data_IF_018608428263
#
_entry.id   IF_018608428263
#
_cell.length_a   1.000
_cell.length_b   1.000
_cell.length_c   1.000
_cell.angle_alpha   90.00
_cell.angle_beta   90.00
_cell.angle_gamma   90.00
#
_symmetry.space_group_name_H-M   'P 1'
#
loop_
_entity.id
_entity.type
_entity.pdbx_description
1 polymer ?
#
# COMPACT_ATOMS: atom_id res chain seq x y z
N UNK A 1 -72.72 66.98 20.99
CA UNK A 1 -72.83 65.65 20.90
C UNK A 1 -73.28 65.10 19.53
N UNK A 2 -71.97 64.79 19.05
CA UNK A 2 -72.05 63.90 17.44
C UNK A 2 -71.76 62.08 18.09
N UNK A 3 -72.41 61.74 17.21
CA UNK A 3 -71.66 60.41 17.29
C UNK A 3 -71.16 59.83 16.44
N UNK A 4 -70.03 58.78 16.72
CA UNK A 4 -68.92 58.52 16.44
C UNK A 4 -68.82 57.34 15.25
N UNK A 5 -68.66 57.25 13.96
CA UNK A 5 -69.15 56.36 13.21
C UNK A 5 -67.51 54.99 12.99
N UNK A 6 -68.05 53.92 13.57
CA UNK A 6 -67.11 52.64 13.03
C UNK A 6 -67.31 52.35 11.73
N UNK A 7 -65.83 52.44 11.03
CA UNK A 7 -65.44 51.50 9.90
C UNK A 7 -64.87 50.12 9.93
N UNK A 8 -65.38 49.29 9.74
CA UNK A 8 -64.97 47.77 9.78
C UNK A 8 -63.90 48.02 8.40
N UNK A 9 -62.91 47.83 8.16
CA UNK A 9 -61.56 46.98 7.35
C UNK A 9 -61.71 46.06 7.31
N UNK A 10 -62.18 44.95 6.38
CA UNK A 10 -62.08 43.63 6.27
C UNK A 10 -60.97 43.80 5.41
N UNK A 11 -59.28 43.22 6.24
CA UNK A 11 -58.38 42.82 6.07
C UNK A 11 -58.56 41.22 5.14
N UNK A 12 -58.36 40.80 3.72
CA UNK A 12 -58.14 39.89 3.03
C UNK A 12 -56.86 39.58 3.14
N UNK A 13 -56.98 38.17 3.83
CA UNK A 13 -55.16 37.75 4.19
C UNK A 13 -55.31 36.68 2.42
N UNK A 14 -54.51 37.25 1.94
CA UNK A 14 -53.82 36.29 0.49
C UNK A 14 -52.88 35.12 0.94
N UNK A 15 -53.05 33.77 0.92
CA UNK A 15 -51.78 32.98 1.49
C UNK A 15 -51.53 32.88 0.34
N UNK A 16 -50.10 33.21 0.50
CA UNK A 16 -49.21 33.12 -0.35
C UNK A 16 -48.24 31.74 -0.27
N UNK A 17 -49.07 30.22 -1.13
CA UNK A 17 -48.56 29.17 -0.59
C UNK A 17 -46.99 29.35 -1.80
N UNK A 18 -46.25 29.66 -0.86
CA UNK A 18 -44.52 29.50 -1.61
C UNK A 18 -44.28 27.69 -1.89
N UNK A 19 -44.32 27.71 -3.35
CA UNK A 19 -43.78 26.58 -3.77
C UNK A 19 -42.26 26.50 -3.55
N UNK A 20 -41.82 25.66 -2.26
CA UNK A 20 -39.97 25.52 -2.47
C UNK A 20 -39.75 24.53 -3.07
N UNK A 21 -39.13 25.55 -3.88
CA UNK A 21 -38.56 24.86 -5.63
C UNK A 21 -36.91 24.42 -4.34
N UNK A 22 -36.88 22.67 -3.96
CA UNK A 22 -35.29 22.28 -3.87
C UNK A 22 -34.62 22.10 -5.20
N UNK A 23 -34.29 23.51 -5.19
CA UNK A 23 -32.50 23.37 -5.86
C UNK A 23 -32.30 22.29 -5.49
N UNK A 24 -32.28 21.31 -6.72
CA UNK A 24 -31.21 20.01 -6.79
C UNK A 24 -29.93 21.28 -7.44
N UNK A 25 -28.81 20.93 -6.04
CA UNK A 25 -27.49 21.73 -6.28
C UNK A 25 -26.75 20.55 -7.09
N UNK A 26 -26.31 21.42 -8.33
CA UNK A 26 -25.74 20.56 -9.48
C UNK A 26 -24.50 19.80 -8.85
N UNK A 27 -24.63 18.42 -9.69
CA UNK A 27 -23.16 17.75 -9.17
C UNK A 27 -21.98 18.72 -9.16
N UNK A 28 -21.26 18.56 -8.74
CA UNK A 28 -19.53 18.86 -7.94
C UNK A 28 -18.92 17.93 -8.79
N UNK A 29 -18.47 17.96 -10.23
CA UNK A 29 -17.82 17.30 -10.60
C UNK A 29 -15.90 17.48 -10.89
N UNK A 30 -15.96 17.38 -9.10
CA UNK A 30 -14.60 17.13 -8.78
C UNK A 30 -14.60 15.91 -8.01
N UNK A 31 -13.01 15.43 -8.08
CA UNK A 31 -12.33 13.92 -7.69
C UNK A 31 -11.35 14.93 -6.84
N UNK A 32 -11.24 14.91 -5.72
CA UNK A 32 -10.61 15.57 -4.54
C UNK A 32 -9.28 13.88 -3.86
N UNK A 33 -8.35 13.99 -4.79
CA UNK A 33 -7.41 12.43 -3.48
C UNK A 33 -6.52 13.17 -3.12
N UNK A 34 -6.15 12.40 -2.09
CA UNK A 34 -5.17 12.60 -0.72
C UNK A 34 -4.23 11.05 -1.25
N UNK A 35 -3.49 11.12 -1.39
CA UNK A 35 -1.94 10.59 -1.96
C UNK A 35 -0.98 10.87 -1.64
N UNK A 36 0.62 9.57 -1.84
CA UNK A 36 1.34 9.65 -1.34
C UNK A 36 2.04 9.16 -2.87
N UNK A 37 1.68 8.83 -3.92
CA UNK A 37 2.13 8.39 -5.59
C UNK A 37 3.16 9.78 -5.72
N UNK A 38 4.19 10.14 -5.23
CA UNK A 38 5.47 11.24 -6.07
C UNK A 38 6.09 11.12 -6.44
N UNK A 39 6.67 9.70 -6.47
CA UNK A 39 8.18 8.73 -7.35
C UNK A 39 7.17 9.02 -8.93
N UNK A 40 8.52 9.20 -10.00
CA UNK A 40 7.99 8.87 -11.36
C UNK A 40 7.42 8.39 -11.55
N UNK A 41 7.17 6.51 -11.18
CA UNK A 41 6.77 5.74 -11.76
C UNK A 41 5.16 5.53 -10.77
N UNK A 42 5.19 6.15 -10.11
CA UNK A 42 3.68 6.15 -9.10
C UNK A 42 2.78 7.47 -9.77
N UNK A 43 3.56 8.68 -9.78
CA UNK A 43 2.88 9.44 -10.72
C UNK A 43 2.29 9.04 -11.77
N UNK A 44 3.59 8.96 -12.81
CA UNK A 44 2.28 8.06 -14.27
C UNK A 44 1.40 6.95 -14.07
N UNK A 45 1.68 5.81 -13.18
CA UNK A 45 0.58 5.28 -12.77
C UNK A 45 -0.68 5.92 -12.19
N UNK A 46 -0.80 7.14 -11.57
CA UNK A 46 -1.93 7.77 -11.14
C UNK A 46 -2.32 8.56 -12.36
N UNK A 47 -1.44 8.89 -12.98
CA UNK A 47 -2.31 9.64 -14.25
C UNK A 47 -3.06 8.72 -15.17
N UNK A 48 -3.16 7.23 -15.06
CA UNK A 48 -4.02 6.90 -16.02
C UNK A 48 -5.43 6.76 -15.60
N UNK A 49 -5.93 6.94 -13.86
CA UNK A 49 -6.90 7.35 -13.53
C UNK A 49 -7.46 8.72 -13.54
N UNK A 50 -6.11 9.81 -14.04
CA UNK A 50 -6.76 10.96 -13.85
C UNK A 50 -6.99 11.44 -15.48
N UNK A 51 -6.68 10.58 -16.29
CA UNK A 51 -6.90 10.98 -17.84
C UNK A 51 -8.44 10.38 -17.88
N UNK A 52 -8.69 8.86 -17.71
CA UNK A 52 -9.94 8.67 -17.68
C UNK A 52 -10.83 9.57 -16.83
N UNK A 53 -10.88 9.86 -15.90
CA UNK A 53 -11.80 10.79 -15.07
C UNK A 53 -12.20 12.13 -15.90
N UNK A 54 -11.02 12.76 -16.35
CA UNK A 54 -11.35 14.12 -17.56
C UNK A 54 -12.04 13.51 -18.35
N UNK A 55 -11.47 12.32 -19.56
CA UNK A 55 -12.17 12.18 -20.73
C UNK A 55 -13.59 12.43 -20.31
N UNK A 56 -14.05 11.64 -19.10
CA UNK A 56 -15.64 11.73 -18.67
C UNK A 56 -16.34 12.64 -18.10
N UNK A 57 -15.24 14.12 -18.08
CA UNK A 57 -15.78 15.75 -17.71
C UNK A 57 -15.36 15.83 -16.28
N UNK A 58 -14.60 15.06 -15.55
CA UNK A 58 -14.36 15.27 -14.17
C UNK A 58 -13.15 15.84 -14.28
N UNK A 59 -13.21 16.99 -12.71
CA UNK A 59 -12.24 17.69 -12.69
C UNK A 59 -11.19 16.99 -11.46
N UNK A 60 -10.13 16.47 -11.15
CA UNK A 60 -8.86 15.97 -10.67
C UNK A 60 -8.19 17.11 -9.65
N UNK A 61 -8.31 16.70 -8.21
CA UNK A 61 -7.77 17.53 -7.50
C UNK A 61 -6.49 17.18 -6.34
N UNK A 62 -5.86 17.05 -6.93
CA UNK A 62 -3.97 16.53 -6.20
C UNK A 62 -4.29 16.88 -4.90
N UNK A 63 -3.84 16.17 -3.96
CA UNK A 63 -3.50 16.28 -2.30
C UNK A 63 -2.72 15.44 -2.45
N UNK A 64 -1.42 15.71 -2.73
CA UNK A 64 -0.19 14.91 -2.67
C UNK A 64 1.01 15.33 -1.58
N UNK A 65 0.98 14.20 -0.64
CA UNK A 65 1.93 14.28 0.35
C UNK A 65 3.10 13.02 0.44
N UNK A 66 4.32 13.42 -0.26
CA UNK A 66 5.52 13.16 -0.47
C UNK A 66 5.61 12.04 0.86
N UNK A 67 6.41 11.17 0.83
CA UNK A 67 7.27 10.49 1.49
C UNK A 67 6.89 9.61 2.77
N UNK A 68 7.61 8.89 3.77
CA UNK A 68 7.52 7.90 4.65
C UNK A 68 6.23 6.87 4.29
N UNK A 69 6.04 6.14 3.35
CA UNK A 69 5.15 5.06 3.36
C UNK A 69 4.10 5.47 3.21
N UNK A 70 3.10 6.73 3.12
CA UNK A 70 2.02 7.30 3.53
C UNK A 70 1.86 8.04 4.84
N UNK A 71 2.75 7.79 6.20
CA UNK A 71 2.66 8.30 7.49
C UNK A 71 2.37 9.66 7.70
N UNK A 72 3.07 11.10 6.39
CA UNK A 72 2.79 12.22 6.10
C UNK A 72 0.78 12.26 5.76
N UNK A 73 0.58 11.61 4.81
CA UNK A 73 -0.58 11.28 4.45
C UNK A 73 -1.67 11.08 4.96
N UNK A 74 -1.52 10.21 6.00
CA UNK A 74 -2.21 9.62 7.57
C UNK A 74 -2.30 11.06 8.29
N UNK A 75 -1.21 11.58 8.84
CA UNK A 75 -1.63 12.58 9.61
C UNK A 75 -2.44 13.83 8.84
N UNK A 76 -1.85 14.10 7.60
CA UNK A 76 -3.28 15.15 6.71
C UNK A 76 -4.25 14.93 6.58
N UNK A 77 -4.61 13.14 6.44
CA UNK A 77 -5.98 12.64 6.49
C UNK A 77 -6.73 12.82 7.17
N UNK A 78 -5.72 12.14 8.53
CA UNK A 78 -6.79 12.82 10.61
C UNK A 78 -7.08 14.12 10.42
N UNK A 79 -6.34 15.23 9.91
CA UNK A 79 -6.58 16.56 10.05
C UNK A 79 -7.89 17.02 9.33
N UNK A 80 -8.04 16.91 8.01
CA UNK A 80 -8.98 16.74 7.06
C UNK A 80 -10.19 16.51 7.61
N UNK A 81 -10.32 15.40 8.40
CA UNK A 81 -11.37 14.49 8.51
C UNK A 81 -11.96 15.31 10.10
N UNK A 82 -11.12 15.27 10.77
CA UNK A 82 -11.28 16.06 11.82
C UNK A 82 -11.78 17.41 11.92
N UNK A 83 -11.82 18.32 10.58
CA UNK A 83 -12.10 19.21 10.41
C UNK A 83 -13.63 19.12 9.34
N UNK A 84 -13.87 18.23 9.33
CA UNK A 84 -15.25 18.22 8.68
C UNK A 84 -15.20 18.22 7.77
N UNK A 85 -14.13 17.97 6.76
CA UNK A 85 -13.67 18.12 5.13
C UNK A 85 -12.89 17.44 4.60
N UNK A 86 -13.56 16.28 4.51
CA UNK A 86 -12.52 14.69 4.47
C UNK A 86 -12.29 14.94 2.79
N UNK A 87 -11.08 14.55 2.22
CA UNK A 87 -11.14 14.39 0.83
C UNK A 87 -12.58 13.70 -0.04
N UNK A 88 -12.42 13.76 -1.44
CA UNK A 88 -13.67 12.97 -2.74
C UNK A 88 -13.08 11.41 -1.70
N UNK A 89 -11.69 10.59 -1.86
CA UNK A 89 -11.09 9.40 -1.62
C UNK A 89 -9.88 9.91 -1.00
N UNK A 90 -9.42 8.82 -0.16
CA UNK A 90 -7.61 8.87 0.08
C UNK A 90 -7.01 7.69 -0.26
N UNK A 91 -5.73 7.36 -0.56
CA UNK A 91 -5.41 6.59 -0.86
C UNK A 91 -5.37 5.97 0.46
N UNK A 92 -4.90 4.62 0.88
CA UNK A 92 -4.73 3.89 2.62
C UNK A 92 -4.61 2.61 2.68
N UNK A 93 -4.01 2.30 3.53
CA UNK A 93 -3.69 1.08 4.08
C UNK A 93 -4.58 0.17 4.85
N UNK A 94 -4.34 -1.26 4.02
CA UNK A 94 -5.00 -2.12 5.74
C UNK A 94 -5.81 -1.80 6.60
N UNK A 95 -5.35 -1.91 7.95
CA UNK A 95 -5.95 -1.60 9.44
C UNK A 95 -6.73 0.02 8.99
N UNK A 96 -5.81 1.01 8.37
CA UNK A 96 -6.30 2.21 8.57
C UNK A 96 -6.91 2.36 8.24
N UNK A 97 -7.50 1.89 7.29
CA UNK A 97 -9.11 1.52 6.73
C UNK A 97 -10.17 1.30 7.30
N UNK A 98 -9.71 0.49 7.76
CA UNK A 98 -10.90 -0.40 9.21
C UNK A 98 -11.18 1.00 10.00
N UNK A 99 -10.68 1.57 10.95
CA UNK A 99 -10.42 2.48 11.71
C UNK A 99 -10.86 3.96 11.53
N UNK A 100 -11.19 4.19 10.15
CA UNK A 100 -12.01 5.46 9.73
C UNK A 100 -13.63 4.66 9.60
N UNK A 101 -13.22 2.81 9.09
CA UNK A 101 -14.80 2.65 8.96
C UNK A 101 -15.30 2.36 10.22
N UNK A 102 -14.92 2.10 11.17
CA UNK A 102 -15.59 1.69 12.58
C UNK A 102 -15.79 3.44 12.82
N UNK A 103 -14.67 4.26 12.75
CA UNK A 103 -15.32 5.46 13.18
C UNK A 103 -16.68 6.18 12.37
N UNK A 104 -17.26 5.06 11.63
CA UNK A 104 -18.37 6.01 10.54
C UNK A 104 -17.98 7.17 9.46
N UNK A 105 -16.84 7.15 9.11
CA UNK A 105 -16.51 8.28 8.64
C UNK A 105 -16.51 8.00 7.24
N UNK A 106 -16.43 6.53 6.76
CA UNK A 106 -16.32 5.94 5.42
C UNK A 106 -17.89 6.05 5.07
N UNK A 107 -18.02 6.38 3.28
CA UNK A 107 -19.37 6.23 2.66
C UNK A 107 -19.83 5.11 2.28
N UNK A 108 -20.77 4.41 1.59
CA UNK A 108 -21.00 3.33 1.06
C UNK A 108 -21.31 3.29 -0.46
N UNK A 109 -20.49 2.61 -1.37
CA UNK A 109 -20.67 2.28 -2.65
C UNK A 109 -20.98 0.87 -3.11
N UNK A 110 -21.70 -0.10 -1.34
CA UNK A 110 -22.59 -1.51 -1.95
C UNK A 110 -23.12 -1.75 -3.66
N UNK A 111 -24.57 -0.49 -3.93
CA UNK A 111 -24.91 -0.28 -4.92
C UNK A 111 -23.92 -0.69 -6.29
N UNK A 112 -22.77 0.31 -6.11
CA UNK A 112 -21.92 0.44 -7.34
C UNK A 112 -21.32 -1.63 -7.54
N UNK A 113 -20.68 -1.85 -6.03
CA UNK A 113 -19.98 -2.85 -5.99
C UNK A 113 -20.46 -4.13 -6.48
N UNK A 114 -21.61 -4.10 -6.00
CA UNK A 114 -22.97 -5.29 -6.14
C UNK A 114 -23.33 -5.38 -7.50
N UNK A 115 -23.54 -4.47 -8.19
CA UNK A 115 -23.79 -3.95 -9.53
C UNK A 115 -22.81 -4.93 -10.84
N UNK A 116 -21.44 -4.40 -10.32
CA UNK A 116 -20.39 -4.91 -11.02
C UNK A 116 -19.59 -6.62 -10.76
N UNK A 117 -20.32 -7.05 -9.74
CA UNK A 117 -20.03 -7.81 -8.65
C UNK A 117 -18.37 -8.59 -8.48
N UNK A 118 -18.45 -7.40 -7.84
CA UNK A 118 -16.53 -6.94 -7.32
C UNK A 118 -16.07 -8.49 -6.03
N UNK A 119 -17.11 -8.54 -5.50
CA UNK A 119 -16.93 -9.77 -4.02
C UNK A 119 -16.81 -11.35 -5.31
N UNK A 120 -17.30 -11.16 -6.69
CA UNK A 120 -16.81 -12.37 -7.18
C UNK A 120 -15.20 -12.68 -7.61
N UNK A 121 -14.51 -11.23 -8.01
CA UNK A 121 -13.44 -10.88 -8.56
C UNK A 121 -12.15 -10.74 -7.51
N UNK A 122 -12.63 -10.14 -6.32
CA UNK A 122 -11.41 -9.52 -5.03
C UNK A 122 -11.33 -10.22 -4.37
N UNK A 123 -9.56 -10.77 -4.29
CA UNK A 123 -9.57 -11.75 -3.63
C UNK A 123 -10.70 -11.94 -1.56
N UNK A 124 -10.96 -12.97 -1.06
CA UNK A 124 -11.12 -12.69 0.30
C UNK A 124 -10.50 -11.76 1.34
N UNK A 125 -9.36 -11.98 0.82
CA UNK A 125 -8.23 -11.66 1.97
C UNK A 125 -8.24 -9.56 1.70
N UNK A 126 -8.27 -9.39 0.88
CA UNK A 126 -8.46 -7.56 0.18
C UNK A 126 -9.96 -7.51 1.24
N UNK A 127 -10.80 -8.23 0.79
CA UNK A 127 -12.54 -7.86 1.13
C UNK A 127 -12.47 -7.44 2.27
N UNK A 128 -12.18 -8.43 2.80
CA UNK A 128 -11.73 -7.97 4.70
C UNK A 128 -11.28 -6.25 5.25
N UNK A 129 -10.52 -5.57 4.26
CA UNK A 129 -10.02 -4.51 4.11
C UNK A 129 -10.97 -2.87 4.02
N UNK A 130 -11.65 -3.73 2.42
CA UNK A 130 -12.37 -3.30 1.21
C UNK A 130 -14.27 -2.92 2.21
N UNK A 131 -14.45 -3.88 3.21
CA UNK A 131 -16.23 -3.69 3.50
C UNK A 131 -16.19 -3.86 5.02
N UNK A 132 -17.16 -2.87 5.41
CA UNK A 132 -17.04 -2.78 6.76
C UNK A 132 -18.54 -3.69 7.11
N UNK A 133 -19.22 -3.95 7.65
CA UNK A 133 -20.41 -4.52 8.48
C UNK A 133 -21.71 -4.46 6.91
N UNK A 134 -21.09 -5.40 5.98
CA UNK A 134 -21.51 -6.02 4.92
C UNK A 134 -21.36 -4.94 3.84
N UNK A 135 -21.15 -3.58 3.75
CA UNK A 135 -21.01 -2.48 2.90
C UNK A 135 -19.41 -2.33 2.26
N UNK A 136 -19.58 -2.09 1.46
CA UNK A 136 -18.29 -1.31 0.57
C UNK A 136 -18.17 -0.14 0.65
N UNK A 137 -16.53 0.06 1.27
CA UNK A 137 -16.42 1.53 1.50
C UNK A 137 -14.77 1.82 0.94
N UNK A 138 -14.10 1.28 0.52
CA UNK A 138 -13.02 1.50 0.05
C UNK A 138 -13.03 0.51 -1.40
N UNK A 139 -11.96 0.65 -2.26
CA UNK A 139 -11.79 0.52 -3.82
C UNK A 139 -10.24 -0.30 -3.87
N UNK A 140 -9.79 -1.56 -4.26
CA UNK A 140 -8.44 -1.81 -4.12
C UNK A 140 -8.01 -1.60 -5.94
N UNK A 141 -7.25 -1.20 -5.75
CA UNK A 141 -6.34 -0.82 -7.37
C UNK A 141 -5.12 -1.88 -7.52
N UNK A 142 -4.93 -2.43 -6.65
CA UNK A 142 -3.79 -3.41 -7.02
C UNK A 142 -3.47 -4.37 -5.91
N UNK A 143 -2.56 -5.04 -6.12
CA UNK A 143 -2.48 -6.29 -5.28
C UNK A 143 -0.65 -6.05 -4.90
N UNK A 144 0.14 -5.45 -4.28
CA UNK A 144 1.68 -5.51 -4.21
C UNK A 144 1.87 -6.75 -3.11
N UNK A 145 3.35 -7.03 -3.63
CA UNK A 145 3.93 -7.95 -2.66
C UNK A 145 5.34 -7.41 -1.84
N UNK A 146 5.50 -8.11 -0.79
CA UNK A 146 6.71 -6.94 -0.18
C UNK A 146 7.90 -7.80 -0.80
N UNK A 147 7.99 -9.02 -0.45
CA UNK A 147 9.21 -10.54 -0.19
C UNK A 147 9.61 -10.49 -2.02
N UNK A 148 10.26 -9.33 -2.52
CA UNK A 148 10.96 -9.54 -3.76
C UNK A 148 12.26 -8.69 -3.76
N UNK A 149 13.06 -9.53 -4.39
CA UNK A 149 14.45 -8.63 -4.84
C UNK A 149 14.80 -8.35 -5.91
N UNK A 150 15.28 -6.98 -6.32
CA UNK A 150 15.55 -6.26 -7.75
C UNK A 150 16.98 -6.56 -7.68
N UNK A 151 17.47 -6.43 -9.04
CA UNK A 151 18.89 -6.74 -9.63
C UNK A 151 19.42 -6.52 -10.31
N UNK A 152 20.04 -5.20 -10.59
CA UNK A 152 21.27 -5.02 -11.98
C UNK A 152 21.51 -6.23 -12.60
N UNK A 153 21.28 -6.28 -13.71
CA UNK A 153 21.75 -7.87 -14.48
C UNK A 153 22.89 -7.98 -14.93
N UNK A 154 23.61 -6.29 -15.44
CA UNK A 154 24.83 -6.36 -15.84
C UNK A 154 25.97 -6.37 -14.21
N UNK A 155 25.44 -5.74 -13.49
CA UNK A 155 25.75 -6.07 -12.06
C UNK A 155 26.42 -7.62 -11.88
N UNK A 156 25.55 -8.26 -11.68
CA UNK A 156 24.81 -9.45 -11.52
C UNK A 156 25.31 -10.51 -12.14
N UNK A 157 25.75 -10.13 -13.83
CA UNK A 157 26.64 -11.46 -14.77
C UNK A 157 27.95 -10.36 -14.12
N UNK A 158 28.33 -9.23 -14.03
CA UNK A 158 30.02 -9.21 -13.85
C UNK A 158 30.37 -9.85 -12.57
N UNK A 159 29.86 -9.99 -11.40
CA UNK A 159 30.25 -10.41 -10.04
C UNK A 159 29.85 -12.55 -10.01
N UNK A 160 29.67 -12.56 -11.40
CA UNK A 160 29.77 -13.97 -11.61
C UNK A 160 28.66 -14.83 -11.03
N UNK A 161 27.02 -13.90 -10.92
CA UNK A 161 25.79 -14.14 -9.38
C UNK A 161 25.37 -15.10 -10.53
N UNK A 162 24.55 -15.63 -9.52
CA UNK A 162 23.52 -16.48 -9.93
C UNK A 162 21.95 -16.51 -8.83
N UNK A 163 20.98 -16.87 -9.22
CA UNK A 163 19.30 -16.46 -8.69
C UNK A 163 19.76 -17.36 -7.25
N UNK A 164 19.77 -16.55 -5.62
CA UNK A 164 20.19 -16.97 -4.71
C UNK A 164 18.79 -17.73 -4.09
N UNK A 165 18.51 -18.72 -3.72
CA UNK A 165 17.77 -19.58 -3.55
C UNK A 165 17.00 -19.92 -2.08
N UNK A 166 18.55 -19.74 -1.27
CA UNK A 166 17.93 -19.80 -0.37
C UNK A 166 18.93 -18.28 0.59
N UNK A 167 18.79 -17.79 1.87
CA UNK A 167 19.56 -17.12 2.51
C UNK A 167 20.74 -16.97 2.14
N UNK A 168 21.66 -18.19 2.56
CA UNK A 168 22.99 -18.50 2.45
C UNK A 168 23.42 -18.06 0.70
N UNK A 169 22.46 -18.01 0.12
CA UNK A 169 22.99 -18.15 -1.28
C UNK A 169 23.26 -16.34 -0.95
N UNK A 170 22.24 -16.02 -1.09
CA UNK A 170 21.82 -14.52 -0.94
C UNK A 170 23.00 -13.87 -0.61
N UNK A 171 23.26 -14.22 0.29
CA UNK A 171 24.60 -13.83 1.58
C UNK A 171 25.94 -13.80 0.55
N UNK A 172 26.22 -14.94 -0.03
CA UNK A 172 27.10 -15.28 -1.05
C UNK A 172 27.03 -14.35 -1.93
N UNK A 173 25.89 -14.00 -2.60
CA UNK A 173 26.07 -13.11 -4.08
C UNK A 173 26.57 -11.66 -3.30
N UNK A 174 25.76 -11.04 -2.09
CA UNK A 174 26.37 -10.00 -1.52
C UNK A 174 27.60 -10.03 -0.99
N UNK A 175 28.45 -11.14 -0.82
CA UNK A 175 30.09 -11.27 -0.27
C UNK A 175 31.02 -11.06 -2.16
N UNK A 176 29.94 -11.53 -3.07
CA UNK A 176 30.67 -11.26 -4.50
C UNK A 176 30.25 -9.89 -4.80
N UNK A 177 29.27 -9.26 -4.34
CA UNK A 177 29.16 -7.36 -5.15
C UNK A 177 30.24 -7.16 -3.81
N UNK A 178 30.52 -6.98 -2.80
CA UNK A 178 31.42 -6.45 -2.34
C UNK A 178 32.77 -6.22 -2.19
N UNK A 179 32.82 -7.48 -2.71
CA UNK A 179 34.35 -8.10 -3.44
C UNK A 179 34.59 -7.63 -4.65
N UNK A 180 34.03 -7.28 -5.22
CA UNK A 180 33.83 -6.63 -6.50
C UNK A 180 33.95 -5.13 -6.80
N UNK A 181 34.23 -4.42 -5.38
CA UNK A 181 33.71 -3.01 -4.81
C UNK A 181 32.41 -2.26 -5.62
N UNK A 182 31.37 -3.07 -5.65
CA UNK A 182 29.82 -2.49 -5.78
C UNK A 182 29.11 -2.82 -4.75
N UNK A 183 28.25 -1.52 -3.99
CA UNK A 183 27.17 -1.71 -2.96
C UNK A 183 26.36 -2.77 -3.38
N UNK A 184 26.67 -3.89 -2.37
CA UNK A 184 25.94 -5.06 -2.42
C UNK A 184 24.44 -4.83 -2.39
N UNK A 185 23.66 -4.00 -1.02
CA UNK A 185 22.51 -3.74 -0.91
C UNK A 185 22.48 -2.50 -0.86
N UNK A 186 21.34 -1.60 -1.83
CA UNK A 186 20.86 -0.64 -1.50
C UNK A 186 19.66 -0.98 -1.09
N UNK A 187 19.15 0.07 0.18
CA UNK A 187 18.49 0.43 1.08
C UNK A 187 18.02 2.16 1.64
N UNK A 188 16.99 2.28 1.28
CA UNK A 188 16.09 3.67 2.14
C UNK A 188 16.64 3.17 3.65
N UNK A 189 16.13 4.46 4.35
CA UNK A 189 16.62 4.04 5.82
C UNK A 189 15.77 4.82 6.71
N UNK A 190 14.01 4.56 5.96
CA UNK A 190 12.97 4.61 7.10
C UNK A 190 12.63 3.55 7.31
N UNK A 191 11.68 3.33 8.78
CA UNK A 191 11.22 2.69 9.43
C UNK A 191 10.72 1.37 8.63
N UNK A 192 9.50 1.95 7.83
CA UNK A 192 8.85 1.05 6.89
C UNK A 192 9.23 0.25 5.91
N UNK A 193 10.58 0.94 5.34
CA UNK A 193 11.90 -0.15 4.47
C UNK A 193 12.00 -1.47 5.13
N UNK A 194 12.95 -0.84 6.50
CA UNK A 194 13.98 -1.55 6.67
C UNK A 194 12.60 -3.06 7.91
N UNK A 195 11.60 -2.71 8.01
CA UNK A 195 10.31 -3.10 8.55
C UNK A 195 9.64 -4.66 7.52
N UNK A 196 9.85 -4.07 6.42
CA UNK A 196 9.49 -4.39 4.92
C UNK A 196 10.30 -5.26 4.46
N UNK A 197 11.89 -5.00 4.85
CA UNK A 197 12.95 -6.33 4.43
C UNK A 197 12.65 -7.40 5.41
N UNK A 198 12.74 -6.87 7.18
CA UNK A 198 12.50 -7.54 8.00
C UNK A 198 11.34 -8.86 7.92
N UNK A 199 10.17 -8.55 7.17
CA UNK A 199 8.84 -9.24 6.94
C UNK A 199 9.26 -10.22 5.84
N UNK A 200 10.28 -10.10 4.95
CA UNK A 200 10.89 -10.53 3.81
C UNK A 200 11.94 -11.80 4.85
N UNK A 201 12.70 -11.13 5.49
CA UNK A 201 13.88 -12.26 5.93
C UNK A 201 13.09 -13.26 7.17
N UNK A 202 12.04 -13.00 8.33
CA UNK A 202 11.41 -13.44 8.92
C UNK A 202 10.59 -14.96 8.35
N UNK A 203 10.24 -14.62 6.87
CA UNK A 203 9.44 -15.94 6.28
C UNK A 203 10.46 -16.77 5.61
N UNK A 204 11.92 -16.19 5.14
CA UNK A 204 12.73 -16.62 4.73
C UNK A 204 13.18 -17.63 6.01
N UNK A 205 13.65 -16.92 6.61
CA UNK A 205 13.66 -18.05 7.77
C UNK A 205 13.51 -19.03 8.74
N UNK A 206 11.75 -18.30 8.93
CA UNK A 206 11.03 -19.79 9.61
C UNK A 206 10.15 -20.36 8.80
N UNK A 207 9.71 -20.18 7.59
CA UNK A 207 9.02 -20.22 6.44
C UNK A 207 7.81 -19.69 6.86
N UNK A 208 6.75 -19.55 5.49
CA UNK A 208 5.30 -19.00 5.76
C UNK A 208 4.51 -19.14 6.99
N UNK A 209 4.57 -20.28 7.41
CA UNK A 209 3.79 -20.93 8.03
C UNK A 209 4.56 -20.13 10.08
N UNK A 210 5.68 -20.39 9.96
CA UNK A 210 6.39 -19.38 11.12
C UNK A 210 5.83 -17.63 10.69
N UNK A 211 5.85 -17.36 9.86
CA UNK A 211 5.42 -15.92 9.35
C UNK A 211 4.13 -15.88 10.12
N UNK A 212 2.87 -17.07 9.87
CA UNK A 212 1.77 -16.32 10.23
C UNK A 212 1.58 -16.78 11.87
N UNK A 213 2.58 -17.41 12.80
CA UNK A 213 2.55 -17.83 14.09
C UNK A 213 2.99 -16.74 14.80
N UNK A 214 3.98 -15.74 14.02
CA UNK A 214 4.50 -14.92 14.88
C UNK A 214 4.28 -13.54 14.67
N UNK A 215 3.53 -13.31 13.19
CA UNK A 215 3.37 -11.91 12.62
C UNK A 215 1.91 -11.78 12.85
N UNK A 216 1.01 -12.89 12.20
CA UNK A 216 -0.59 -12.96 12.01
C UNK A 216 -0.92 -13.37 13.63
N UNK A 217 -0.61 -14.21 14.10
CA UNK A 217 -1.35 -14.62 15.34
C UNK A 217 -0.79 -14.34 16.70
N UNK A 218 0.39 -13.15 16.76
CA UNK A 218 1.21 -12.83 17.43
C UNK A 218 1.96 -14.10 18.81
N UNK A 219 1.39 -15.29 18.00
CA UNK A 219 2.19 -16.32 19.26
C UNK A 219 3.42 -16.40 19.78
N UNK A 220 2.67 -16.36 21.23
CA UNK A 220 3.89 -15.82 21.70
C UNK A 220 5.53 -17.41 21.79
N UNK A 221 4.92 -18.28 21.64
CA UNK A 221 6.34 -19.12 21.44
C UNK A 221 7.03 -19.05 20.44
N UNK A 222 6.26 -18.43 18.95
CA UNK A 222 6.82 -18.36 18.06
C UNK A 222 7.68 -16.66 18.03
N UNK A 223 7.06 -16.21 18.50
CA UNK A 223 8.08 -14.63 18.83
C UNK A 223 9.20 -14.79 19.69
N UNK A 224 9.32 -15.68 21.21
CA UNK A 224 10.27 -15.95 21.89
C UNK A 224 11.07 -17.46 21.25
N UNK A 225 10.78 -17.59 19.77
CA UNK A 225 12.03 -18.77 20.05
C UNK A 225 13.02 -18.39 18.97
N UNK A 226 14.13 -19.22 18.37
CA UNK A 226 15.39 -19.46 18.35
C UNK A 226 15.06 -18.94 16.80
N UNK A 227 14.11 -19.00 16.10
CA UNK A 227 13.40 -18.31 14.98
C UNK A 227 13.64 -17.48 14.47
N UNK A 228 12.89 -16.89 15.61
CA UNK A 228 13.21 -15.28 15.73
C UNK A 228 14.28 -14.88 15.99
N UNK A 229 15.07 -15.13 16.62
CA UNK A 229 16.41 -14.40 17.51
C UNK A 229 17.45 -14.85 15.77
N UNK A 230 17.03 -15.77 15.30
CA UNK A 230 17.82 -16.03 13.69
C UNK A 230 17.58 -14.89 12.90
N UNK A 231 15.77 -14.78 12.96
CA UNK A 231 15.80 -13.75 11.93
C UNK A 231 16.33 -12.15 12.04
N UNK A 232 16.16 -11.86 13.50
CA UNK A 232 17.17 -10.76 14.12
C UNK A 232 18.29 -10.75 13.34
N UNK A 233 19.28 -11.97 13.96
CA UNK A 233 20.88 -12.07 13.53
C UNK A 233 20.91 -12.08 11.65
N UNK A 234 20.14 -12.48 10.65
CA UNK A 234 20.01 -12.37 9.58
C UNK A 234 19.60 -10.96 9.53
N UNK A 235 18.74 -10.12 10.26
CA UNK A 235 18.45 -8.91 9.56
C UNK A 235 20.32 -8.31 9.51
N UNK A 236 20.61 -8.18 10.91
CA UNK A 236 22.21 -7.66 10.87
C UNK A 236 23.23 -7.68 10.22
N UNK A 237 22.98 -8.98 9.88
CA UNK A 237 23.51 -9.67 8.61
C UNK A 237 23.70 -8.66 7.50
N UNK A 238 22.47 -8.55 7.19
CA UNK A 238 22.11 -7.86 5.85
C UNK A 238 22.32 -6.04 5.73
N UNK A 239 21.96 -5.66 6.95
CA UNK A 239 22.60 -4.40 7.39
C UNK A 239 24.34 -3.98 7.13
N UNK A 240 25.14 -5.23 7.34
CA UNK A 240 26.70 -5.09 6.81
C UNK A 240 26.90 -4.89 5.20
N UNK A 241 26.35 -5.12 4.52
CA UNK A 241 26.18 -5.10 3.15
C UNK A 241 25.38 -3.59 2.76
N UNK A 242 24.95 -2.50 3.22
CA UNK A 242 23.94 -1.32 3.15
C UNK A 242 25.24 -0.47 2.80
N UNK A 243 25.46 0.73 1.87
CA UNK A 243 26.28 1.70 2.55
C UNK A 243 25.88 3.01 3.37
N UNK A 244 26.98 3.32 3.71
CA UNK A 244 27.38 3.87 4.82
C UNK A 244 25.77 5.11 4.96
N UNK A 245 25.44 6.00 3.98
CA UNK A 245 24.60 6.58 3.49
C UNK A 245 22.81 6.32 3.62
N UNK A 246 23.03 5.00 3.29
CA UNK A 246 21.28 4.49 3.41
C UNK A 246 20.12 5.34 4.39
N UNK A 247 20.65 6.13 5.31
CA UNK A 247 19.65 6.74 6.58
C UNK A 247 19.08 7.73 6.60
N UNK A 248 17.80 7.81 6.01
CA UNK A 248 16.63 8.83 5.42
C UNK A 248 16.23 8.70 4.33
N UNK A 249 17.18 8.02 3.07
CA UNK A 249 16.81 7.92 1.78
C UNK A 249 15.47 7.05 1.71
N UNK A 250 14.89 8.07 0.95
CA UNK A 250 13.67 7.25 0.18
C UNK A 250 13.89 6.06 -0.69
N UNK A 251 12.87 5.01 -0.58
CA UNK A 251 13.35 4.12 -1.36
C UNK A 251 13.06 4.15 -3.07
N UNK A 252 12.76 4.62 -3.51
CA UNK A 252 13.14 5.06 -4.93
C UNK A 252 14.37 5.68 -5.17
N UNK A 253 14.95 6.34 -4.64
CA UNK A 253 16.81 6.64 -4.69
C UNK A 253 17.33 5.36 -4.06
N UNK A 254 17.35 4.15 -3.66
CA UNK A 254 17.45 3.42 -3.14
C UNK A 254 17.56 2.79 -4.35
N UNK A 255 16.23 2.38 -5.24
CA UNK A 255 16.04 1.50 -6.67
C UNK A 255 17.01 2.52 -7.67
N UNK A 256 17.19 3.56 -7.99
CA UNK A 256 17.60 4.05 -8.90
C UNK A 256 19.38 3.88 -8.69
N UNK A 257 20.17 3.40 -7.59
CA UNK A 257 21.32 2.80 -7.31
C UNK A 257 21.55 1.61 -8.03
N UNK A 258 20.31 0.84 -7.90
CA UNK A 258 20.27 -0.58 -8.89
C UNK A 258 20.04 -0.02 -10.28
N UNK A 259 18.91 0.64 -10.05
CA UNK A 259 18.98 0.90 -11.70
C UNK A 259 20.56 1.59 -12.70
N UNK A 260 21.47 2.23 -12.14
CA UNK A 260 22.46 2.81 -12.32
C UNK A 260 23.44 1.71 -12.25
N UNK A 261 23.48 0.69 -11.64
CA UNK A 261 24.08 0.04 -11.07
C UNK A 261 25.48 0.07 -10.48
N UNK A 262 25.37 1.64 -9.31
CA UNK A 262 26.02 1.85 -8.22
C UNK A 262 25.70 0.42 -6.91
N UNK A 263 24.67 -0.55 -7.20
CA UNK A 263 24.14 -0.96 -6.54
C UNK A 263 23.58 -2.41 -7.02
N UNK A 264 24.46 -3.81 -6.35
CA UNK A 264 23.24 -4.91 -7.27
C UNK A 264 22.15 -4.85 -6.65
N UNK A 265 21.59 -5.04 -5.72
CA UNK A 265 20.32 -5.36 -4.97
C UNK A 265 19.38 -4.33 -4.02
N UNK A 266 18.30 -4.58 -4.70
CA UNK A 266 17.05 -3.86 -3.64
C UNK A 266 16.30 -4.93 -3.11
N UNK A 267 15.96 -5.14 -1.56
CA UNK A 267 14.65 -5.85 -1.29
C UNK A 267 13.86 -4.90 -1.04
N UNK A 268 12.74 -5.11 -1.72
CA UNK A 268 11.41 -3.77 -1.63
C UNK A 268 10.52 -4.47 -2.50
N UNK A 269 9.24 -4.15 -2.28
CA UNK A 269 7.80 -4.47 -3.07
C UNK A 269 7.97 -3.85 -4.24
N UNK A 270 7.14 -4.63 -5.08
CA UNK A 270 7.25 -4.66 -6.72
C UNK A 270 6.68 -3.40 -7.06
N UNK A 271 6.38 -2.00 -6.28
CA UNK A 271 6.11 -0.96 -6.55
C UNK A 271 7.94 -0.43 -7.35
N UNK A 272 8.65 -1.04 -6.77
CA UNK A 272 10.00 -0.37 -6.98
C UNK A 272 10.35 -0.92 -8.89
N UNK A 273 9.56 -1.86 -9.48
CA UNK A 273 9.51 -2.18 -11.28
C UNK A 273 8.88 -1.17 -11.66
N UNK A 274 7.78 0.22 -10.93
CA UNK A 274 7.72 1.04 -11.58
C UNK A 274 8.53 1.71 -11.92
N UNK A 275 9.43 2.24 -10.66
CA UNK A 275 10.85 3.24 -11.32
C UNK A 275 11.88 2.53 -12.11
N UNK A 276 12.21 1.20 -12.56
CA UNK A 276 12.87 0.67 -13.57
C UNK A 276 12.28 1.07 -14.96
N UNK A 277 11.03 0.65 -14.99
CA UNK A 277 9.96 1.08 -15.94
C UNK A 277 9.67 2.70 -16.54
N UNK A 278 9.78 3.89 -15.35
CA UNK A 278 10.35 5.06 -15.57
C UNK A 278 11.50 5.35 -15.94
N UNK A 279 12.34 4.62 -16.10
CA UNK A 279 13.81 4.64 -16.40
C UNK A 279 13.92 4.17 -17.59
N UNK A 280 12.98 3.55 -18.70
CA UNK A 280 13.07 2.85 -19.80
C UNK A 280 13.81 1.48 -19.82
N UNK A 281 14.01 1.14 -18.32
CA UNK A 281 14.26 -0.62 -18.22
C UNK A 281 13.64 -1.33 -18.57
N UNK A 282 13.95 -2.78 -18.98
CA UNK A 282 13.45 -3.84 -18.90
C UNK A 282 13.60 -5.13 -18.35
N UNK A 283 12.89 -6.02 -18.30
CA UNK A 283 12.69 -7.21 -16.99
C UNK A 283 13.24 -8.07 -18.18
N UNK A 284 14.31 -9.03 -17.30
CA UNK A 284 14.80 -9.96 -17.98
C UNK A 284 16.40 -9.22 -18.99
N UNK A 285 16.18 -7.78 -19.81
CA UNK A 285 17.28 -7.09 -20.06
C UNK A 285 18.26 -6.61 -19.40
N UNK A 286 17.69 -5.70 -18.65
CA UNK A 286 18.19 -4.64 -17.76
C UNK A 286 18.23 -5.19 -16.45
N UNK A 287 16.97 -5.53 -15.21
CA UNK A 287 17.14 -6.46 -14.30
C UNK A 287 16.73 -7.58 -14.24
N UNK A 288 16.93 -8.21 -13.03
CA UNK A 288 15.80 -8.98 -13.02
C UNK A 288 15.43 -9.04 -11.56
N UNK A 289 14.13 -9.96 -11.55
CA UNK A 289 13.50 -9.60 -9.98
C UNK A 289 13.04 -11.38 -9.97
N UNK A 290 13.14 -11.40 -8.04
CA UNK A 290 12.95 -13.16 -8.06
C UNK A 290 12.46 -12.98 -6.77
N UNK A 291 11.92 -13.33 -6.32
CA UNK A 291 11.25 -13.83 -4.54
C UNK A 291 12.97 -13.62 -3.98
N UNK A 292 12.06 -13.09 -2.35
CA UNK A 292 13.06 -12.89 -1.71
C UNK A 292 13.57 -14.65 -1.14
N UNK A 293 15.12 -14.92 -1.10
CA UNK A 293 15.14 -16.24 -1.07
C UNK A 293 14.52 -17.49 -0.10
N UNK A 294 13.88 -18.24 0.05
CA UNK A 294 13.62 -18.98 0.69
C UNK A 294 12.17 -19.13 0.72
N UNK A 295 11.08 -17.92 0.02
CA UNK A 295 10.31 -17.12 0.40
C UNK A 295 8.88 -17.39 -0.77
N UNK A 296 9.47 -18.24 -1.67
CA UNK A 296 9.39 -18.98 -2.80
C UNK A 296 7.29 -19.67 -2.49
N UNK A 297 7.02 -19.47 -3.55
CA UNK A 297 5.47 -19.67 -3.36
C UNK A 297 4.57 -18.81 -2.23
N UNK A 298 4.79 -17.92 -1.77
CA UNK A 298 4.63 -17.67 -0.40
C UNK A 298 4.20 -15.32 -1.46
N UNK A 299 3.63 -15.05 -0.80
CA UNK A 299 3.02 -13.44 -1.38
C UNK A 299 2.98 -12.87 0.25
N UNK A 300 3.85 -12.19 0.65
CA UNK A 300 3.20 -11.39 1.36
C UNK A 300 3.15 -9.91 0.86
N UNK A 301 1.62 -9.54 0.84
CA UNK A 301 0.87 -8.01 0.49
C UNK A 301 0.42 -7.58 1.07
N UNK A 302 0.66 -6.71 0.20
CA UNK A 302 -0.04 -5.03 0.98
C UNK A 302 -1.08 -5.08 -0.86
N UNK A 303 -1.77 -3.95 -0.43
CA UNK A 303 -3.15 -3.30 -1.41
C UNK A 303 -3.44 -1.54 -1.28
N UNK A 304 -3.04 -1.14 -2.38
CA UNK A 304 -3.28 0.46 -2.15
C UNK A 304 -4.97 0.84 -2.20
N UNK A 305 -5.62 1.05 -1.54
CA UNK A 305 -7.08 1.38 -1.60
C UNK A 305 -7.33 2.45 -1.49
N UNK A 306 -8.73 2.75 -2.10
CA UNK A 306 -8.95 4.59 -2.04
C UNK A 306 -10.56 4.26 -1.12
N UNK A 307 -10.10 4.45 -0.15
CA UNK A 307 -11.09 4.69 0.74
C UNK A 307 -12.35 6.01 0.88
N UNK A 308 -13.67 5.63 0.83
CA UNK A 308 -14.63 6.13 0.39
C UNK A 308 -14.77 7.18 1.71
N UNK A 309 -14.60 8.32 1.65
CA UNK A 309 -15.37 9.28 2.51
C UNK A 309 -16.48 9.71 2.69
N UNK A 310 -17.51 9.72 4.00
CA UNK A 310 -18.90 10.61 3.94
C UNK A 310 -18.45 12.06 3.29
N UNK A 311 -19.10 12.34 2.28
CA UNK A 311 -19.03 13.57 1.49
C UNK A 311 -20.62 13.66 0.95
N UNK A 312 -20.95 15.23 1.57
CA UNK A 312 -22.01 15.96 0.68
C UNK A 312 -22.66 15.60 -0.59
N UNK A 313 -23.66 15.27 -0.98
CA UNK A 313 -25.06 14.83 -1.72
C UNK A 313 -24.17 15.37 -3.16
N UNK A 314 -24.02 16.43 -3.58
CA UNK A 314 -23.59 17.02 -4.66
C UNK A 314 -22.53 16.26 -4.90
N UNK A 315 -21.50 15.57 -3.74
CA UNK A 315 -19.92 15.19 -4.42
C UNK A 315 -19.87 13.48 -4.54
N UNK A 316 -21.64 13.09 -4.18
CA UNK A 316 -21.50 11.16 -4.61
C UNK A 316 -21.65 10.66 -5.73
N UNK A 317 -21.89 11.32 -6.99
CA UNK A 317 -21.58 11.40 -8.13
C UNK A 317 -20.18 11.17 -8.96
N UNK A 318 -19.23 12.39 -8.63
CA UNK A 318 -17.95 12.04 -8.46
C UNK A 318 -17.36 10.90 -8.13
N UNK A 319 -17.26 10.75 -6.91
CA UNK A 319 -17.37 9.82 -6.09
C UNK A 319 -17.39 8.27 -6.93
N UNK A 320 -18.61 7.99 -7.03
CA UNK A 320 -18.78 6.89 -7.70
C UNK A 320 -17.77 6.60 -8.84
N UNK A 321 -17.80 7.30 -10.09
CA UNK A 321 -17.54 7.47 -11.30
C UNK A 321 -15.80 6.91 -11.09
N UNK A 322 -15.33 7.70 -10.27
CA UNK A 322 -13.77 7.61 -9.50
C UNK A 322 -14.17 6.28 -9.00
N UNK A 323 -14.46 5.38 -8.29
CA UNK A 323 -14.90 3.96 -7.97
C UNK A 323 -14.46 2.89 -9.03
N UNK A 324 -16.02 3.31 -10.08
CA UNK A 324 -16.14 2.64 -11.16
C UNK A 324 -14.91 2.52 -12.12
N UNK A 325 -14.22 3.53 -12.11
CA UNK A 325 -13.03 3.79 -12.96
C UNK A 325 -11.77 2.91 -12.47
N UNK A 326 -11.59 3.21 -10.98
CA UNK A 326 -10.43 2.40 -10.37
C UNK A 326 -11.32 1.13 -10.19
N UNK A 327 -11.84 0.83 -10.43
CA UNK A 327 -12.16 -0.79 -10.62
C UNK A 327 -12.61 -1.53 -12.18
N UNK A 328 -12.44 -0.45 -13.21
CA UNK A 328 -12.43 -1.56 -14.49
C UNK A 328 -11.45 -2.30 -14.91
N UNK A 329 -11.25 -2.92 -15.49
CA UNK A 329 -10.22 -3.70 -15.95
C UNK A 329 -9.38 -2.98 -16.76
N UNK A 330 -9.43 -2.04 -17.14
CA UNK A 330 -8.80 -1.17 -18.70
C UNK A 330 -7.95 -0.50 -17.65
N UNK A 331 -8.34 0.63 -16.27
CA UNK A 331 -7.64 1.02 -15.61
C UNK A 331 -6.45 -0.16 -14.65
N UNK A 332 -7.64 -1.43 -14.35
CA UNK A 332 -6.57 -2.20 -13.58
C UNK A 332 -5.33 -2.56 -14.20
N UNK A 333 -5.69 -3.18 -15.08
CA UNK A 333 -4.56 -3.10 -16.21
C UNK A 333 -3.26 -2.68 -16.37
N UNK A 334 -3.74 -1.01 -16.97
CA UNK A 334 -2.97 -0.24 -17.54
C UNK A 334 -2.14 0.14 -16.21
N UNK A 335 -3.04 1.05 -15.19
CA UNK A 335 -2.32 1.19 -13.87
C UNK A 335 -0.99 0.11 -13.44
N UNK A 336 -1.37 -0.80 -13.35
CA UNK A 336 -0.80 -1.88 -12.48
C UNK A 336 0.52 -2.40 -13.15
N UNK A 337 0.54 -2.38 -14.72
CA UNK A 337 2.00 -1.98 -15.52
C UNK A 337 2.84 -1.45 -15.39
N UNK A 338 2.24 0.08 -15.04
CA UNK A 338 2.93 1.44 -14.63
C UNK A 338 3.20 0.99 -13.52
N UNK A 339 2.66 1.49 -12.49
CA UNK A 339 3.00 1.30 -10.82
C UNK A 339 4.19 -0.15 -10.63
N UNK A 340 3.84 -1.14 -11.42
CA UNK A 340 5.00 -2.30 -10.89
C UNK A 340 4.25 -3.34 -10.51
N UNK A 341 3.13 -3.39 -9.74
CA UNK A 341 1.99 -4.28 -8.82
C UNK A 341 1.33 -5.62 -9.67
N UNK A 342 0.78 -5.88 -9.38
CA UNK A 342 -0.56 -6.44 -9.63
C UNK A 342 -1.90 -6.21 -9.57
N UNK A 343 -3.17 -6.39 -10.57
CA UNK A 343 -4.49 -6.12 -10.76
C UNK A 343 -5.05 -6.95 -9.18
N UNK A 344 -5.70 -5.78 -8.61
CA UNK A 344 -6.55 -6.25 -6.94
C UNK A 344 -7.62 -7.13 -7.92
N UNK A 345 -8.26 -7.26 -8.92
CA UNK A 345 -9.23 -8.09 -9.97
C UNK A 345 -8.54 -9.26 -10.53
N UNK A 346 -8.54 -10.36 -10.05
CA UNK A 346 -8.44 -11.31 -10.44
C UNK A 346 -8.69 -12.13 -11.56
N UNK A 347 -9.23 -11.12 -12.64
CA UNK A 347 -10.39 -11.75 -13.97
C UNK A 347 -9.75 -10.62 -15.21
N UNK A 348 -8.34 -9.90 -14.54
CA UNK A 348 -7.84 -8.97 -15.87
C UNK A 348 -6.65 -10.11 -16.43
N UNK A 349 -6.65 -10.22 -17.59
CA UNK A 349 -5.49 -10.85 -18.11
C UNK A 349 -3.95 -10.11 -18.33
N UNK A 350 -3.18 -11.25 -18.31
CA UNK A 350 -1.59 -10.90 -17.76
C UNK A 350 -0.94 -10.31 -19.48
N UNK A 351 -1.70 -10.38 -20.09
CA UNK A 351 -1.18 -10.13 -21.85
C UNK A 351 0.23 -8.66 -21.75
N UNK A 352 -0.86 -7.68 -21.09
CA UNK A 352 0.20 -6.73 -21.11
C UNK A 352 1.53 -6.67 -20.17
N UNK A 353 1.16 -7.12 -19.12
CA UNK A 353 2.66 -7.60 -18.04
C UNK A 353 3.48 -8.07 -18.95
N UNK A 354 4.52 -7.85 -18.36
CA UNK A 354 6.31 -7.90 -18.59
C UNK A 354 6.64 -9.35 -17.39
N UNK A 355 7.43 -10.32 -17.93
CA UNK A 355 8.19 -11.48 -17.10
C UNK A 355 7.61 -11.02 -14.96
N UNK A 356 8.09 -9.99 -14.87
CA UNK A 356 7.50 -10.30 -13.50
C UNK A 356 6.44 -10.06 -13.51
N UNK A 357 6.10 -8.74 -13.80
CA UNK A 357 4.34 -8.74 -13.58
C UNK A 357 3.31 -9.91 -13.38
N UNK A 358 3.79 -10.90 -14.92
CA UNK A 358 3.20 -12.35 -15.18
C UNK A 358 3.70 -13.45 -13.90
N UNK A 359 4.84 -13.27 -13.27
CA UNK A 359 5.19 -13.97 -11.79
C UNK A 359 4.75 -13.55 -11.05
N UNK A 360 4.38 -12.16 -10.45
CA UNK A 360 3.49 -11.51 -9.71
C UNK A 360 2.22 -12.18 -9.78
N UNK A 361 1.64 -12.21 -10.89
CA UNK A 361 -0.16 -12.53 -10.82
C UNK A 361 -0.22 -14.30 -10.74
N UNK A 362 0.71 -14.70 -11.75
CA UNK A 362 0.89 -16.53 -10.58
C UNK A 362 1.00 -16.39 -9.61
N UNK A 363 1.50 -16.26 -8.97
CA UNK A 363 2.31 -16.33 -7.57
C UNK A 363 1.32 -16.15 -6.29
N UNK A 364 0.41 -14.80 -7.35
CA UNK A 364 -1.01 -14.56 -5.95
C UNK A 364 -2.08 -15.95 -6.13
N UNK A 365 -2.34 -15.77 -7.68
CA UNK A 365 -3.38 -16.68 -7.47
C UNK A 365 -3.14 -17.83 -6.69
N UNK A 366 -1.48 -18.42 -7.30
CA UNK A 366 -1.13 -19.65 -6.63
C UNK A 366 -1.38 -19.88 -4.80
N UNK A 367 -0.53 -18.37 -4.47
CA UNK A 367 -0.64 -18.32 -2.68
C UNK A 367 -1.87 -17.91 -2.05
N UNK A 368 -2.88 -17.83 -3.18
CA UNK A 368 -4.68 -17.49 -2.48
C UNK A 368 -5.06 -18.60 -2.07
N UNK A 369 -3.96 -19.58 -3.65
CA UNK A 369 -5.49 -20.82 -3.26
C UNK A 369 -4.68 -21.83 -2.48
N UNK A 370 -3.05 -21.97 -2.08
CA UNK A 370 -2.47 -22.58 -0.75
C UNK A 370 -2.19 -22.01 0.29
N UNK A 371 -3.39 -20.67 0.63
CA UNK A 371 -3.19 -20.26 2.05
C UNK A 371 -1.58 -19.59 2.22
N UNK A 372 -0.86 -19.34 1.65
CA UNK A 372 0.36 -18.47 1.70
C UNK A 372 0.35 -16.88 1.16
N UNK A 373 -1.24 -16.74 1.19
CA UNK A 373 -1.20 -15.08 0.88
C UNK A 373 -1.51 -14.42 2.16
N UNK A 374 -0.67 -13.82 2.35
CA UNK A 374 -0.93 -12.76 3.63
C UNK A 374 -0.19 -11.67 4.39
N UNK A 375 -0.94 -11.32 4.31
CA UNK A 375 -0.72 -9.65 5.26
C UNK A 375 0.45 -9.70 5.78
N UNK A 376 1.38 -8.07 4.94
CA UNK A 376 2.84 -7.44 5.38
C UNK A 376 2.15 -7.23 6.98
N UNK A 377 3.03 -6.77 7.59
CA UNK A 377 3.30 -6.22 9.50
C UNK A 377 3.75 -4.93 8.59
N UNK A 378 4.93 -4.41 8.36
CA UNK A 378 5.49 -3.27 7.83
C UNK A 378 4.40 -2.64 6.81
N UNK A 379 3.05 -3.34 6.28
CA UNK A 379 2.39 -2.06 5.30
C UNK A 379 0.75 -2.23 6.05
N UNK A 380 0.63 -2.96 6.88
CA UNK A 380 -0.45 -2.41 8.31
C UNK A 380 -1.40 -3.48 7.67
N UNK A 381 -1.08 -4.56 7.30
CA UNK A 381 -2.02 -5.77 6.74
C UNK A 381 -2.30 -7.23 7.59
N UNK A 382 -1.15 -7.14 8.37
CA UNK A 382 -1.14 -8.31 9.31
C UNK A 382 -1.77 -7.65 10.74
N UNK A 383 -1.42 -6.81 11.37
CA UNK A 383 -1.70 -6.22 12.58
C UNK A 383 -2.34 -5.00 12.47
N UNK A 384 -3.20 -4.12 13.76
CA UNK A 384 -3.47 -2.81 13.30
C UNK A 384 -2.70 -1.94 13.72
N UNK A 385 -2.49 -0.49 13.32
CA UNK A 385 -1.25 0.50 13.65
C UNK A 385 -0.64 0.37 14.66
N UNK A 386 -0.73 0.34 15.47
CA UNK A 386 -0.38 0.53 17.03
C UNK A 386 0.67 -0.84 17.28
N UNK A 387 0.15 -1.75 17.05
CA UNK A 387 1.07 -3.22 16.83
C UNK A 387 2.27 -3.23 16.10
N UNK A 388 2.09 -2.74 14.51
CA UNK A 388 2.72 -2.36 13.46
C UNK A 388 3.78 -1.35 13.94
N UNK A 389 3.07 -0.63 14.44
CA UNK A 389 4.13 1.08 15.04
C UNK A 389 5.50 0.44 16.02
N UNK A 390 4.40 -0.26 17.09
CA UNK A 390 5.59 -0.97 17.46
C UNK A 390 6.79 -1.99 16.88
N UNK A 391 6.31 -3.09 16.47
CA UNK A 391 7.23 -3.37 15.91
C UNK A 391 8.23 -2.59 14.80
N UNK A 392 7.93 -1.85 13.72
CA UNK A 392 8.61 -1.24 13.01
C UNK A 392 9.72 -0.44 14.44
N UNK A 393 9.16 0.51 15.65
CA UNK A 393 9.94 1.23 16.29
C UNK A 393 11.56 -0.16 16.59
N UNK A 394 11.16 -1.40 16.94
CA UNK A 394 12.07 -2.47 17.65
C UNK A 394 12.61 -2.89 16.28
N UNK A 395 12.43 -3.03 14.91
CA UNK A 395 13.04 -3.28 13.66
C UNK A 395 14.28 -2.31 14.08
N UNK A 396 13.86 -1.10 13.76
CA UNK A 396 14.60 0.31 13.34
C UNK A 396 15.46 0.26 14.63
N UNK A 397 15.52 0.63 15.36
CA UNK A 397 16.57 0.53 16.57
C UNK A 397 17.36 -0.61 16.72
N UNK A 398 16.95 -1.92 16.39
CA UNK A 398 17.89 -2.62 16.01
C UNK A 398 18.54 -2.77 15.11
N UNK A 399 17.91 -1.96 14.33
CA UNK A 399 19.06 -2.51 12.75
C UNK A 399 19.60 -1.06 12.67
N UNK A 400 19.45 0.26 13.32
CA UNK A 400 20.05 1.43 14.08
C UNK A 400 21.52 0.68 14.67
N UNK A 401 21.31 0.01 15.48
CA UNK A 401 22.24 -1.07 16.85
C UNK A 401 22.20 0.22 18.25
N UNK A 402 20.99 0.37 17.91
CA UNK A 402 20.52 1.16 19.52
C UNK A 402 20.17 -0.58 20.67
N UNK A 403 19.31 -1.49 19.97
CA UNK A 403 19.07 -2.91 20.12
C UNK A 403 20.32 -3.44 19.89
N UNK A 404 21.14 -3.93 20.50
CA UNK A 404 22.59 -4.99 20.13
C UNK A 404 22.73 -6.45 19.78
N UNK A 405 21.52 -6.80 20.60
CA UNK A 405 21.51 -8.58 20.57
C UNK A 405 20.33 -8.43 19.64
N UNK A 406 20.55 -10.05 19.30
CA UNK A 406 19.00 -10.77 18.84
C UNK A 406 17.98 -11.12 20.01
N UNK A 407 18.79 -11.28 20.95
CA UNK A 407 17.71 -11.82 22.44
C UNK A 407 17.18 -10.17 23.00
N UNK A 408 17.80 -9.67 22.84
CA UNK A 408 17.23 -7.92 23.52
C UNK A 408 16.30 -7.33 22.81
N UNK A 409 16.62 -8.01 21.08
CA UNK A 409 15.56 -7.50 20.12
C UNK A 409 14.28 -7.99 20.01
N UNK A 410 14.23 -9.32 20.95
CA UNK A 410 12.92 -10.37 21.15
C UNK A 410 12.50 -9.81 21.62
N UNK A 411 12.83 -9.70 22.89
CA UNK A 411 12.36 -9.33 24.45
C UNK A 411 11.92 -7.86 24.13
N UNK A 412 11.98 -6.72 23.79
CA UNK A 412 12.00 -5.36 23.11
C UNK A 412 10.53 -5.94 22.76
N UNK A 413 10.81 -6.37 21.53
CA UNK A 413 9.51 -6.58 20.36
C UNK A 413 8.43 -7.38 21.22
N UNK A 414 8.27 -8.59 21.98
CA UNK A 414 7.32 -8.98 23.27
C UNK A 414 6.90 -8.16 23.62
N UNK A 415 7.80 -7.29 24.86
CA UNK A 415 7.02 -6.09 25.11
C UNK A 415 6.36 -4.95 24.37
N UNK A 416 7.22 -4.68 23.62
CA UNK A 416 6.29 -3.49 22.25
C UNK A 416 5.01 -3.75 21.94
N UNK A 417 4.96 -5.41 21.45
CA UNK A 417 3.44 -5.31 21.37
C UNK A 417 2.40 -5.67 21.76
N UNK A 418 3.24 -6.45 23.37
CA UNK A 418 2.31 -6.41 24.67
C UNK A 418 1.59 -5.21 25.41
N UNK A 419 2.36 -4.27 25.39
CA UNK A 419 2.01 -2.34 25.33
C UNK A 419 0.91 -1.73 23.98
N UNK A 420 1.13 -2.60 22.61
CA UNK A 420 0.57 -2.23 21.99
C UNK A 420 -0.97 -2.61 21.75
N UNK A 421 -1.53 -3.63 22.36
CA UNK A 421 -2.77 -4.65 22.47
C UNK A 421 -3.24 -3.77 23.32
#
# INVERSE_FOLDING_TARGET
>A
MKPCSLLLTSAMAASVLGFATTANAADVKEVQMLHWWTSGGEAAALNVLKQDLTKEGYVWKDVPVAGGGGAGAMTTLKAMVAAGNPPTASQILGYFALDYAEAGKLGDITALATKEGWDKVIPTALQKFTTTNGKWDAVPVNIHSVNWIWLNKAVMEKVGGTEPKTFDDFVALLDKAKSAGVIPLALGGQPWQEATMFDSVIASTGGIEFYKKAIIELDPTALKSDTMKKSFDNLAKLRSYTDPNYAGRDWNLATAMVIKGDALVQVMGDWAKGEFRAANKEAGKDFICYRFPGTDGAVIYNTDMFAIFNVPADRKAAQTAMAAAAMSKSFQSAFNVIKGSVPARMDVPDTDFDMCGKKGMADVKSANASGKFVGSLAQNYAQPPAVAAAYDDVVTKFFHGEIRTSDAAVTELIKAINNAK
#
